data_IF_746907956568
#
_entry.id   IF_746907956568
#
_cell.length_a   1.000
_cell.length_b   1.000
_cell.length_c   1.000
_cell.angle_alpha   90.00
_cell.angle_beta   90.00
_cell.angle_gamma   90.00
#
_symmetry.space_group_name_H-M   'P 1'
#
loop_
_entity.id
_entity.type
_entity.pdbx_description
1 polymer ?
#
# COMPACT_ATOMS: atom_id res chain seq x y z
N UNK A 1 30.46 -15.17 38.98
CA UNK A 1 29.66 -15.81 39.18
C UNK A 1 30.38 -17.25 37.65
N UNK A 2 31.07 -16.64 36.97
CA UNK A 2 31.67 -17.16 35.69
C UNK A 2 33.13 -18.22 36.15
N UNK A 3 33.53 -17.69 37.47
CA UNK A 3 34.78 -18.28 37.71
C UNK A 3 35.02 -20.08 37.85
N UNK A 4 33.96 -20.59 38.47
CA UNK A 4 33.72 -21.69 38.62
C UNK A 4 32.99 -23.00 37.61
N UNK A 5 32.72 -22.46 36.32
CA UNK A 5 32.07 -23.34 35.16
C UNK A 5 33.19 -23.97 34.46
N UNK A 6 33.04 -25.32 33.84
CA UNK A 6 34.08 -26.03 33.45
C UNK A 6 33.51 -25.66 31.94
N UNK A 7 34.90 -25.75 31.03
CA UNK A 7 35.18 -25.39 29.54
C UNK A 7 33.47 -25.70 28.64
N UNK A 8 33.28 -26.48 28.68
CA UNK A 8 32.57 -27.22 27.62
C UNK A 8 30.86 -26.24 28.49
N UNK A 9 30.74 -26.30 29.26
CA UNK A 9 29.54 -25.21 30.02
C UNK A 9 29.97 -23.62 29.33
N UNK A 10 30.87 -23.41 29.33
CA UNK A 10 31.58 -21.86 28.48
C UNK A 10 31.29 -21.41 27.40
N UNK A 11 31.46 -22.64 26.46
CA UNK A 11 31.60 -23.51 25.31
C UNK A 11 29.89 -22.88 24.38
N UNK A 12 29.21 -24.03 25.25
CA UNK A 12 27.87 -23.62 25.25
C UNK A 12 26.85 -22.71 25.45
N UNK A 13 27.66 -21.70 26.36
CA UNK A 13 26.76 -20.17 26.88
C UNK A 13 27.21 -19.73 25.96
N UNK A 14 28.97 -19.34 25.51
CA UNK A 14 29.63 -18.26 24.18
C UNK A 14 28.25 -18.76 22.48
N UNK A 15 27.66 -20.01 22.18
CA UNK A 15 27.11 -20.48 21.24
C UNK A 15 25.97 -20.41 20.92
N UNK A 16 25.06 -20.51 22.50
CA UNK A 16 24.11 -19.86 22.70
C UNK A 16 23.51 -18.66 22.72
N UNK A 17 24.57 -17.97 23.57
CA UNK A 17 24.79 -16.12 23.53
C UNK A 17 24.60 -15.89 21.81
N UNK A 18 25.65 -16.31 20.81
CA UNK A 18 25.52 -15.71 19.49
C UNK A 18 24.22 -16.41 18.94
N UNK A 19 23.83 -17.34 18.81
CA UNK A 19 22.70 -18.27 18.38
C UNK A 19 21.39 -16.75 18.91
N UNK A 20 20.91 -16.77 19.91
CA UNK A 20 19.97 -15.57 20.38
C UNK A 20 20.50 -14.33 19.55
N UNK A 21 21.80 -13.98 19.86
CA UNK A 21 21.93 -12.53 19.20
C UNK A 21 21.67 -12.55 17.69
N UNK A 22 22.26 -13.62 16.99
CA UNK A 22 21.79 -13.79 15.58
C UNK A 22 20.38 -14.10 15.25
N UNK A 23 19.43 -14.38 15.85
CA UNK A 23 17.92 -15.04 16.15
C UNK A 23 17.04 -13.26 16.20
N UNK A 24 17.50 -12.60 16.98
CA UNK A 24 17.03 -11.09 17.38
C UNK A 24 17.44 -10.25 16.33
N UNK A 25 19.01 -10.44 15.85
CA UNK A 25 19.16 -9.83 14.47
C UNK A 25 18.40 -9.68 12.86
N UNK A 26 18.47 -11.35 13.10
CA UNK A 26 17.55 -11.63 11.80
C UNK A 26 16.00 -11.76 11.82
N UNK A 27 15.29 -11.20 13.60
CA UNK A 27 14.33 -11.01 13.24
C UNK A 27 14.02 -9.44 13.25
N UNK A 28 14.78 -8.62 13.42
CA UNK A 28 14.58 -7.19 13.40
C UNK A 28 14.64 -6.91 11.98
N UNK A 29 15.45 -7.31 11.03
CA UNK A 29 15.77 -7.40 9.88
C UNK A 29 14.64 -7.94 8.79
N UNK A 30 13.92 -9.39 9.59
CA UNK A 30 12.79 -9.67 8.56
C UNK A 30 11.70 -9.01 9.11
N UNK A 31 11.28 -8.36 10.11
CA UNK A 31 10.18 -7.82 10.78
C UNK A 31 10.32 -6.06 9.26
N UNK A 32 11.63 -5.35 9.37
CA UNK A 32 11.43 -4.25 8.39
C UNK A 32 11.50 -4.35 7.04
N UNK A 33 11.98 -5.62 6.96
CA UNK A 33 12.02 -6.54 5.24
C UNK A 33 10.53 -7.03 4.92
N UNK A 34 10.00 -7.65 5.46
CA UNK A 34 8.46 -7.51 5.08
C UNK A 34 7.23 -6.50 5.27
N UNK A 35 7.36 -5.77 5.58
CA UNK A 35 7.24 -4.20 5.60
C UNK A 35 7.52 -3.74 4.46
N UNK A 36 8.52 -3.37 4.05
CA UNK A 36 8.86 -3.27 2.28
C UNK A 36 8.70 -4.05 1.34
N UNK A 37 8.49 -4.95 1.38
CA UNK A 37 7.88 -6.30 0.54
C UNK A 37 6.90 -6.42 0.58
N UNK A 38 5.92 -5.68 1.35
CA UNK A 38 4.53 -5.65 1.30
C UNK A 38 4.14 -4.31 0.36
N UNK A 39 4.63 -3.31 0.98
CA UNK A 39 4.69 -2.07 0.73
C UNK A 39 4.93 -2.36 -1.52
N UNK A 40 5.96 -2.83 -1.45
CA UNK A 40 6.09 -2.87 -3.49
C UNK A 40 5.25 -3.65 -3.56
N UNK A 41 4.52 -4.82 -3.24
CA UNK A 41 3.53 -5.57 -3.39
C UNK A 41 1.98 -4.63 -3.56
N UNK A 42 1.69 -4.34 -2.67
CA UNK A 42 0.40 -3.11 -2.42
C UNK A 42 0.91 -1.97 -3.62
N UNK A 43 1.96 -1.50 -3.65
CA UNK A 43 2.43 -0.64 -4.86
C UNK A 43 2.23 -1.27 -6.63
N UNK A 44 2.91 -2.32 -6.58
CA UNK A 44 2.46 -3.44 -8.16
C UNK A 44 0.76 -3.58 -8.52
N UNK A 45 0.37 -3.89 -6.80
CA UNK A 45 -0.90 -4.23 -7.03
C UNK A 45 -2.03 -2.58 -7.51
N UNK A 46 -1.88 -1.80 -6.97
CA UNK A 46 -2.28 -0.44 -7.40
C UNK A 46 -1.81 0.02 -8.66
N UNK A 47 -0.71 -0.27 -9.28
CA UNK A 47 -0.18 0.24 -10.37
C UNK A 47 -1.33 -0.53 -11.56
N UNK A 48 -1.33 -1.92 -11.35
CA UNK A 48 -2.17 -2.59 -11.93
C UNK A 48 -3.86 -2.49 -12.24
N UNK A 49 -3.92 -2.48 -10.84
CA UNK A 49 -5.77 -2.07 -11.00
C UNK A 49 -6.19 -0.74 -11.54
N UNK A 50 -4.94 0.35 -11.25
CA UNK A 50 -5.42 1.51 -11.76
C UNK A 50 -4.99 1.06 -13.57
N UNK A 51 -4.18 0.62 -14.20
CA UNK A 51 -3.94 0.06 -16.01
C UNK A 51 -5.04 -0.20 -15.72
N UNK A 52 -5.86 -1.87 -15.37
CA UNK A 52 -6.86 -2.04 -15.99
C UNK A 52 -8.17 -1.50 -15.81
N UNK A 53 -8.44 -0.77 -14.86
CA UNK A 53 -9.35 0.77 -14.69
C UNK A 53 -9.41 1.56 -15.87
N UNK A 54 -7.83 1.72 -16.62
CA UNK A 54 -7.51 3.12 -17.32
C UNK A 54 -8.29 2.36 -18.68
N UNK A 55 -7.82 0.76 -18.69
CA UNK A 55 -8.22 0.52 -20.12
C UNK A 55 -9.58 0.20 -20.18
N UNK A 56 -10.57 -0.86 -18.86
CA UNK A 56 -11.71 -0.74 -19.30
C UNK A 56 -11.94 0.43 -19.56
N UNK A 57 -12.22 1.81 -18.92
CA UNK A 57 -12.26 2.83 -19.18
C UNK A 57 -12.87 3.49 -20.64
N UNK A 58 -11.33 3.30 -21.49
CA UNK A 58 -11.10 3.36 -22.88
C UNK A 58 -11.77 2.22 -23.69
N UNK A 59 -12.59 1.01 -23.10
CA UNK A 59 -12.98 0.14 -23.57
C UNK A 59 -14.37 0.04 -23.54
N UNK A 60 -15.39 1.28 -22.62
CA UNK A 60 -16.87 1.72 -22.68
C UNK A 60 -16.95 -0.01 -21.22
N UNK A 61 -16.62 -0.12 -21.35
CA UNK A 61 -16.61 -1.20 -19.92
C UNK A 61 -16.73 -0.94 -18.59
N UNK A 62 -17.47 0.64 -18.54
CA UNK A 62 -17.91 1.19 -17.30
C UNK A 62 -18.30 0.56 -15.82
N UNK A 63 -18.68 -0.92 -15.92
CA UNK A 63 -18.68 -2.11 -15.34
C UNK A 63 -17.27 -2.35 -14.17
N UNK A 64 -16.49 -2.45 -15.20
CA UNK A 64 -15.16 -3.79 -14.63
C UNK A 64 -14.35 -2.30 -14.63
N UNK A 65 -14.35 -0.81 -14.87
CA UNK A 65 -13.40 -0.13 -14.58
C UNK A 65 -14.07 0.59 -13.11
N UNK A 66 -15.33 0.25 -12.91
CA UNK A 66 -15.73 0.29 -11.55
C UNK A 66 -14.97 -0.24 -10.09
N UNK A 67 -15.21 -1.35 -10.34
CA UNK A 67 -14.59 -3.04 -9.65
C UNK A 67 -12.83 -2.40 -9.48
N UNK A 68 -12.62 -2.05 -10.70
CA UNK A 68 -10.72 -2.03 -10.69
C UNK A 68 -10.25 -1.03 -9.59
N UNK A 69 -11.75 0.17 -9.55
CA UNK A 69 -11.06 1.72 -9.09
C UNK A 69 -11.50 1.50 -7.98
N UNK A 70 -12.49 0.22 -7.41
CA UNK A 70 -13.06 0.11 -5.97
C UNK A 70 -11.57 -1.08 -4.93
N UNK A 71 -11.15 -2.03 -6.22
CA UNK A 71 -9.94 -2.55 -5.78
C UNK A 71 -9.20 -1.40 -5.23
N UNK A 72 -8.81 -0.68 -6.40
CA UNK A 72 -7.39 -0.10 -5.51
C UNK A 72 -7.74 1.30 -4.43
N UNK A 73 -8.79 1.88 -4.05
CA UNK A 73 -9.35 2.72 -3.05
C UNK A 73 -9.60 1.74 -2.25
N UNK A 74 -9.68 0.19 -2.39
CA UNK A 74 -9.85 -0.39 -1.11
C UNK A 74 -8.30 -1.47 -0.44
N UNK A 75 -7.80 -1.26 -1.42
CA UNK A 75 -6.23 -1.61 -1.34
C UNK A 75 -5.47 -0.52 -0.76
N UNK A 76 -5.24 0.51 -0.77
CA UNK A 76 -5.02 1.93 -0.48
C UNK A 76 -5.34 1.96 0.94
N UNK A 77 -6.56 1.86 1.65
CA UNK A 77 -7.16 2.43 2.37
C UNK A 77 -6.33 1.68 4.07
N UNK A 78 -6.04 2.49 4.58
CA UNK A 78 -5.76 1.89 6.44
C UNK A 78 -6.84 1.48 7.38
N UNK A 79 -8.17 0.61 6.58
CA UNK A 79 -8.61 0.20 7.44
C UNK A 79 -8.75 -1.07 7.74
N UNK A 80 -8.62 -1.77 8.95
CA UNK A 80 -9.02 -2.92 9.36
C UNK A 80 -9.98 -3.91 8.34
N UNK A 81 -9.37 -4.85 8.28
CA UNK A 81 -10.47 -5.65 6.78
C UNK A 81 -9.45 -5.51 5.79
N UNK A 82 -9.04 -4.89 5.23
CA UNK A 82 -7.89 -4.89 4.10
C UNK A 82 -6.87 -5.72 4.02
N UNK A 83 -6.80 -6.51 2.87
CA UNK A 83 -5.84 -7.58 2.60
C UNK A 83 -4.27 -7.27 2.83
N UNK A 84 -3.94 -5.73 2.80
CA UNK A 84 -2.82 -5.51 2.76
C UNK A 84 -2.92 -4.49 4.42
N UNK A 85 -3.38 -4.72 5.16
CA UNK A 85 -2.94 -4.11 6.62
C UNK A 85 -2.86 -5.33 7.16
N UNK A 86 -3.92 -6.30 6.80
CA UNK A 86 -3.73 -7.63 7.93
C UNK A 86 -2.35 -8.45 7.20
N UNK A 87 -1.70 -8.43 5.94
CA UNK A 87 -0.65 -8.91 5.71
C UNK A 87 0.53 -8.67 6.45
N UNK A 88 0.38 -7.31 6.86
CA UNK A 88 2.01 -6.79 7.70
C UNK A 88 2.95 -7.20 8.98
N UNK A 89 2.11 -8.54 9.32
CA UNK A 89 2.48 -9.50 10.10
C UNK A 89 2.60 -11.27 9.85
N UNK A 90 2.70 -10.65 8.96
CA UNK A 90 2.63 -12.54 8.25
C UNK A 90 4.33 -12.71 7.35
N UNK A 91 5.22 -13.52 8.63
CA UNK A 91 6.63 -13.91 8.41
C UNK A 91 6.52 -15.23 7.48
N UNK A 92 7.94 -15.04 7.01
CA UNK A 92 8.00 -16.27 6.42
C UNK A 92 10.08 -16.17 6.83
N UNK A 93 11.11 -17.02 7.27
CA UNK A 93 12.07 -17.16 7.85
C UNK A 93 13.03 -16.87 6.44
N UNK A 94 12.60 -16.80 5.13
CA UNK A 94 13.35 -17.03 4.19
C UNK A 94 13.49 -15.37 3.69
N UNK A 95 13.39 -14.56 3.98
CA UNK A 95 13.36 -12.82 3.74
C UNK A 95 14.10 -12.25 3.44
N UNK A 96 15.58 -12.19 3.94
CA UNK A 96 16.08 -11.29 4.56
C UNK A 96 17.00 -10.55 3.45
N UNK A 97 17.18 -11.14 2.43
CA UNK A 97 17.99 -10.84 1.20
C UNK A 97 17.78 -9.52 0.34
N UNK A 98 16.14 -10.09 -0.11
CA UNK A 98 15.87 -9.14 -1.25
C UNK A 98 15.51 -7.83 -0.84
N UNK A 99 14.98 -7.37 0.44
CA UNK A 99 14.32 -6.47 1.04
C UNK A 99 15.71 -4.98 1.40
N UNK A 100 16.90 -5.54 1.36
CA UNK A 100 17.53 -4.75 1.82
C UNK A 100 18.06 -3.95 0.65
N UNK A 101 18.16 -4.66 -0.55
CA UNK A 101 18.06 -3.57 -1.74
C UNK A 101 16.76 -2.74 -2.28
N UNK A 102 15.60 -3.05 -1.62
CA UNK A 102 14.43 -1.96 -1.47
C UNK A 102 14.72 -0.94 -0.70
N UNK A 103 15.06 -1.31 0.99
CA UNK A 103 15.55 -0.22 1.59
C UNK A 103 16.22 1.19 1.04
N UNK A 104 17.06 0.82 0.27
CA UNK A 104 18.19 1.82 -0.16
C UNK A 104 17.43 2.73 -1.16
N UNK A 105 15.95 2.35 -2.12
CA UNK A 105 15.69 3.24 -2.59
C UNK A 105 14.46 4.35 -2.12
N UNK A 106 14.15 3.85 -0.70
CA UNK A 106 13.11 4.70 -0.04
C UNK A 106 13.55 5.79 0.63
N UNK A 107 13.39 6.90 -0.44
CA UNK A 107 13.60 8.17 -0.10
C UNK A 107 11.93 8.75 0.40
N UNK A 108 11.73 9.29 1.58
CA UNK A 108 10.80 9.53 2.06
C UNK A 108 9.81 10.53 1.76
N UNK A 109 9.54 10.58 0.19
CA UNK A 109 9.16 11.57 -0.49
C UNK A 109 8.16 12.39 -0.76
N UNK A 110 7.19 12.02 0.61
CA UNK A 110 6.05 12.72 1.02
C UNK A 110 5.43 12.49 2.57
N UNK A 111 6.29 13.02 2.98
CA UNK A 111 6.96 12.55 4.65
C UNK A 111 5.64 13.10 5.35
N UNK A 112 4.84 14.00 5.14
CA UNK A 112 3.13 14.57 5.58
C UNK A 112 2.29 13.88 4.91
N UNK A 113 2.31 12.97 3.85
CA UNK A 113 1.34 12.25 3.22
C UNK A 113 0.01 12.99 2.23
N UNK A 114 0.97 13.86 1.98
CA UNK A 114 0.26 14.98 0.95
C UNK A 114 -0.04 14.32 -0.36
N UNK A 115 0.41 13.90 -1.06
CA UNK A 115 0.89 13.27 -2.17
C UNK A 115 -0.12 11.78 -2.20
N UNK A 116 0.05 11.39 -0.95
CA UNK A 116 -1.22 9.95 -1.23
C UNK A 116 -2.70 10.16 -0.83
N UNK A 117 -2.84 11.33 0.04
CA UNK A 117 -4.02 12.26 0.10
C UNK A 117 -4.77 12.56 -1.04
N UNK A 118 -3.49 13.20 -1.51
CA UNK A 118 -4.58 13.55 -3.22
C UNK A 118 -4.78 12.86 -4.03
N UNK A 119 -3.49 11.79 -4.22
CA UNK A 119 -3.77 10.39 -5.08
C UNK A 119 -5.07 9.67 -4.79
N UNK A 120 -5.12 9.69 -3.73
CA UNK A 120 -7.34 8.81 -2.94
C UNK A 120 -7.75 9.92 -3.37
N UNK A 121 -7.87 11.21 -3.20
CA UNK A 121 -8.56 11.99 -4.02
C UNK A 121 -9.01 11.63 -5.59
N UNK A 122 -7.97 11.21 -5.96
CA UNK A 122 -7.95 11.50 -7.56
C UNK A 122 -8.84 10.27 -7.63
N UNK A 123 -8.22 8.93 -7.06
CA UNK A 123 -8.51 7.55 -7.29
C UNK A 123 -10.59 7.34 -6.85
N UNK A 124 -10.72 8.50 -6.17
CA UNK A 124 -12.05 8.56 -5.72
C UNK A 124 -13.33 9.43 -6.89
N UNK A 125 -12.31 10.31 -7.29
CA UNK A 125 -12.95 11.11 -8.49
C UNK A 125 -13.05 10.11 -9.93
N UNK A 126 -11.96 9.51 -9.95
CA UNK A 126 -11.64 8.47 -11.18
C UNK A 126 -13.04 7.08 -11.20
N UNK A 127 -13.49 6.30 -9.65
CA UNK A 127 -14.34 6.27 -9.37
C UNK A 127 -15.97 6.65 -9.51
N UNK A 128 -16.04 7.71 -9.31
CA UNK A 128 -17.27 8.57 -9.32
C UNK A 128 -17.33 8.75 -11.06
N UNK A 129 -16.71 9.44 -11.61
CA UNK A 129 -16.84 9.00 -13.26
C UNK A 129 -17.01 8.16 -13.60
N UNK A 130 -16.37 6.82 -13.23
CA UNK A 130 -17.00 5.77 -13.92
C UNK A 130 -17.90 5.31 -13.26
N UNK A 131 -18.89 5.36 -12.18
CA UNK A 131 -20.20 4.94 -11.72
C UNK A 131 -21.12 6.23 -12.29
N UNK A 132 -20.71 7.12 -12.90
CA UNK A 132 -21.74 8.49 -13.52
C UNK A 132 -21.84 7.27 -14.90
N UNK A 133 -20.89 6.69 -15.29
CA UNK A 133 -21.11 6.57 -16.52
C UNK A 133 -21.40 5.38 -17.04
N UNK A 134 -21.44 4.62 -15.98
CA UNK A 134 -22.33 3.19 -15.74
C UNK A 134 -23.49 3.70 -14.71
N UNK A 135 -24.63 4.70 -14.61
CA UNK A 135 -25.44 5.18 -14.45
C UNK A 135 -25.77 5.11 -12.94
N UNK A 136 -24.85 4.68 -12.28
CA UNK A 136 -24.85 5.02 -10.40
C UNK A 136 -24.44 6.25 -9.83
N UNK A 137 -25.34 7.24 -10.25
CA UNK A 137 -25.36 8.52 -9.47
C UNK A 137 -25.26 8.71 -8.25
N UNK A 138 -26.35 7.81 -7.57
CA UNK A 138 -26.30 8.29 -6.04
C UNK A 138 -24.86 7.80 -5.52
N UNK A 139 -23.83 6.62 -5.82
CA UNK A 139 -22.89 5.84 -5.65
C UNK A 139 -22.22 7.40 -6.09
N UNK A 140 -21.94 7.14 -7.18
CA UNK A 140 -20.92 8.55 -7.99
C UNK A 140 -20.74 9.99 -6.85
N UNK A 141 -22.04 10.24 -6.71
CA UNK A 141 -22.17 11.39 -5.43
C UNK A 141 -21.69 11.54 -4.09
N UNK A 142 -21.77 10.34 -3.90
CA UNK A 142 -20.78 10.31 -2.46
C UNK A 142 -18.87 9.72 -2.94
N UNK A 143 -18.69 9.56 -3.74
CA UNK A 143 -17.40 9.01 -4.44
C UNK A 143 -16.61 10.53 -4.70
N UNK A 144 -17.48 11.71 -5.87
CA UNK A 144 -17.55 13.08 -5.37
C UNK A 144 -17.18 13.48 -4.40
N UNK A 145 -17.57 14.12 -3.17
CA UNK A 145 -17.85 14.71 -2.03
C UNK A 145 -16.52 14.27 -1.41
N UNK A 146 -15.88 12.74 -1.38
CA UNK A 146 -15.09 12.52 -0.97
C UNK A 146 -13.80 12.55 -1.51
N UNK A 147 -13.73 12.55 -3.21
CA UNK A 147 -12.59 13.38 -3.58
C UNK A 147 -12.50 14.54 -3.61
N UNK A 148 -13.31 15.65 -3.03
CA UNK A 148 -13.46 17.39 -3.05
C UNK A 148 -13.23 17.35 -1.46
N UNK A 149 -13.21 16.22 -0.87
CA UNK A 149 -12.65 16.67 0.41
C UNK A 149 -10.99 16.34 0.36
N UNK A 150 -10.38 15.07 -0.18
CA UNK A 150 -9.29 14.31 -0.15
C UNK A 150 -8.42 15.75 -0.70
N UNK A 151 -8.68 16.63 -2.14
CA UNK A 151 -8.22 17.29 -3.08
C UNK A 151 -8.12 18.22 -2.10
N UNK A 152 -8.94 18.57 -1.00
CA UNK A 152 -9.23 20.03 -0.47
C UNK A 152 -9.87 21.10 -1.74
N UNK A 153 -10.88 20.87 -2.18
CA UNK A 153 -11.64 21.68 -3.70
C UNK A 153 -13.03 21.07 -3.17
N UNK A 154 -13.38 22.67 -2.49
CA UNK A 154 -14.58 22.39 -1.99
C UNK A 154 -15.97 22.98 -2.87
N UNK A 155 -15.47 22.86 -4.18
CA UNK A 155 -16.19 22.64 -5.92
C UNK A 155 -15.74 21.55 -6.34
N UNK A 156 -17.16 20.62 -6.02
CA UNK A 156 -17.42 19.65 -6.77
C UNK A 156 -17.40 19.61 -8.47
N UNK A 157 -17.96 20.74 -8.63
CA UNK A 157 -17.52 21.03 -10.44
C UNK A 157 -15.99 20.70 -11.01
N UNK A 158 -15.24 21.69 -10.16
CA UNK A 158 -13.94 21.34 -10.38
C UNK A 158 -12.95 20.13 -10.25
N UNK A 159 -13.77 19.54 -9.42
CA UNK A 159 -13.19 18.24 -8.93
C UNK A 159 -13.34 17.47 -10.30
N UNK A 160 -14.88 17.50 -10.65
CA UNK A 160 -15.06 16.70 -12.40
C UNK A 160 -14.40 17.00 -13.27
N UNK A 161 -14.18 18.36 -13.61
CA UNK A 161 -12.91 19.10 -14.86
C UNK A 161 -11.93 18.67 -14.50
N UNK A 162 -11.43 18.33 -13.34
CA UNK A 162 -9.94 18.10 -13.09
C UNK A 162 -9.93 16.59 -13.40
N UNK A 163 -11.01 15.30 -13.16
CA UNK A 163 -10.84 14.27 -13.33
C UNK A 163 -11.08 13.90 -14.92
N UNK A 164 -11.86 14.78 -15.40
CA UNK A 164 -12.32 14.76 -16.80
C UNK A 164 -10.80 14.84 -17.63
N UNK A 165 -10.18 15.63 -17.26
CA UNK A 165 -9.00 16.54 -18.08
C UNK A 165 -7.66 14.96 -17.68
N UNK A 166 -7.55 14.27 -16.80
CA UNK A 166 -6.56 13.10 -16.28
C UNK A 166 -7.50 11.81 -17.11
N UNK A 167 -8.77 11.73 -17.47
CA UNK A 167 -8.90 10.85 -18.26
C UNK A 167 -8.99 10.93 -19.85
N UNK A 168 -9.02 12.22 -20.31
CA UNK A 168 -8.65 12.44 -21.43
C UNK A 168 -7.06 11.97 -22.25
N UNK A 169 -6.02 12.16 -20.75
CA UNK A 169 -4.73 11.59 -20.85
C UNK A 169 -4.41 10.32 -20.87
#
# INVERSE_FOLDING_TARGET
MFSKMNTTSKTILLFLSGLFTGILIMSVLSYRASKTYLQVIESNYNYEQYKFAKQAMKDHEYFLAVHHYKNLITASSQKPGNSFYEAKDIWTLSFPFTAQILRIIKTDLDPKGIGKMRGDGINHGMLAYALEKYGKYSEANAEWEKASILLEQKDVEKVKQLIENINKT
#
